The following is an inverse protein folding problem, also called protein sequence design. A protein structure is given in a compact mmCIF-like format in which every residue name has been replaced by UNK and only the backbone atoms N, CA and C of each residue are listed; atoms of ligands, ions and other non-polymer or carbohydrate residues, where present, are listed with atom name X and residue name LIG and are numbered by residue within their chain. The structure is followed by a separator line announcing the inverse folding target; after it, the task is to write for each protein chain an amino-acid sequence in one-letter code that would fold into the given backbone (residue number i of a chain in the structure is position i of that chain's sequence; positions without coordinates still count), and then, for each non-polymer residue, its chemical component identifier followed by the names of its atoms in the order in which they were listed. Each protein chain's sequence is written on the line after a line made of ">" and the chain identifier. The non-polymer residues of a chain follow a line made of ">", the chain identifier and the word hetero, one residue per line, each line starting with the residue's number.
data_IF_750864774383
#
_entry.id   IF_750864774383
#
_cell.length_a   1.000
_cell.length_b   1.000
_cell.length_c   1.000
_cell.angle_alpha   90.00
_cell.angle_beta   90.00
_cell.angle_gamma   90.00
#
_symmetry.space_group_name_H-M   'P 1'
#
loop_
_entity.id
_entity.type
_entity.pdbx_description
1 polymer ?
#
# COMPACT_ATOMS: atom_id res chain seq x y z
N UNK A 1 -3.16 -4.95 -15.68
CA UNK A 1 -3.37 -4.16 -16.22
C UNK A 1 -3.14 -2.57 -15.11
N UNK A 2 -2.61 -1.70 -15.57
CA UNK A 2 -2.31 -0.16 -14.83
C UNK A 2 -3.06 0.35 -14.73
N UNK A 3 -4.24 0.46 -13.64
CA UNK A 3 -4.96 1.75 -13.28
C UNK A 3 -4.44 2.64 -12.45
N UNK A 4 -4.45 4.42 -13.13
CA UNK A 4 -3.91 5.55 -12.43
C UNK A 4 -5.39 5.96 -11.53
N UNK A 5 -5.78 6.55 -10.87
CA UNK A 5 -6.30 7.55 -10.29
C UNK A 5 -6.90 8.49 -10.85
N UNK A 6 -7.10 8.66 -11.33
CA UNK A 6 -7.24 10.35 -12.10
C UNK A 6 -8.33 11.21 -11.10
N UNK A 7 -7.80 11.79 -10.30
CA UNK A 7 -9.67 12.56 -10.08
C UNK A 7 -9.61 13.97 -11.10
N UNK A 8 -10.71 13.98 -11.48
CA UNK A 8 -11.24 15.00 -12.63
C UNK A 8 -12.26 16.38 -11.78
N UNK A 9 -12.00 17.28 -11.73
CA UNK A 9 -12.80 18.09 -10.99
C UNK A 9 -13.29 19.25 -12.09
N UNK A 10 -14.78 19.22 -11.82
CA UNK A 10 -15.79 19.85 -13.25
C UNK A 10 -16.40 20.34 -12.42
N UNK A 11 -17.42 21.38 -13.11
CA UNK A 11 -17.86 22.83 -12.90
C UNK A 11 -19.23 22.74 -13.57
N UNK A 12 -20.28 22.58 -12.87
CA UNK A 12 -21.74 23.47 -13.18
C UNK A 12 -21.87 24.62 -13.81
N UNK A 13 -22.53 24.38 -14.75
CA UNK A 13 -22.87 26.16 -15.42
C UNK A 13 -24.12 25.98 -15.44
N UNK A 14 -24.66 26.93 -14.24
CA UNK A 14 -26.65 26.65 -14.12
C UNK A 14 -26.89 27.26 -15.25
N UNK A 15 -28.27 26.26 -15.63
CA UNK A 15 -28.90 26.38 -17.10
C UNK A 15 -28.15 25.73 -18.31
N UNK A 16 -27.03 25.07 -18.39
CA UNK A 16 -26.73 24.26 -19.53
C UNK A 16 -26.61 22.96 -18.94
N UNK A 17 -26.94 21.87 -20.08
CA UNK A 17 -26.77 20.60 -19.68
C UNK A 17 -24.97 20.02 -20.27
N UNK A 18 -24.43 19.44 -19.47
CA UNK A 18 -22.65 19.29 -19.07
C UNK A 18 -22.35 19.54 -18.37
N UNK A 19 -21.16 19.25 -18.03
CA UNK A 19 -20.02 19.81 -17.50
C UNK A 19 -18.84 20.60 -18.13
N UNK A 20 -18.02 21.75 -17.25
CA UNK A 20 -17.02 22.04 -17.98
C UNK A 20 -15.83 21.35 -17.04
N UNK A 21 -14.76 20.74 -17.38
CA UNK A 21 -13.52 20.27 -16.80
C UNK A 21 -12.65 21.53 -16.03
N UNK A 22 -12.45 21.74 -15.14
CA UNK A 22 -11.75 22.48 -14.44
C UNK A 22 -9.85 21.95 -14.00
N UNK A 23 -10.10 20.99 -13.54
CA UNK A 23 -8.98 20.19 -13.69
C UNK A 23 -8.50 18.68 -13.55
N UNK A 24 -7.13 18.00 -13.66
CA UNK A 24 -7.13 16.73 -13.39
C UNK A 24 -5.68 16.45 -12.73
N UNK A 25 -5.82 15.53 -12.03
CA UNK A 25 -4.56 15.44 -10.77
C UNK A 25 -4.47 13.70 -11.06
N UNK A 26 -3.30 13.62 -10.36
CA UNK A 26 -3.24 11.81 -10.38
C UNK A 26 -3.53 12.05 -9.08
N UNK A 27 -4.14 11.40 -8.18
CA UNK A 27 -4.16 11.46 -6.74
C UNK A 27 -3.41 10.06 -5.79
N UNK A 28 -3.17 10.33 -4.39
CA UNK A 28 -2.65 9.04 -3.95
C UNK A 28 -3.81 8.18 -3.81
N UNK A 29 -3.61 6.60 -3.26
CA UNK A 29 -4.54 5.66 -3.16
C UNK A 29 -4.29 5.09 -2.00
N UNK A 30 -5.32 4.08 -1.63
CA UNK A 30 -5.20 3.15 -0.07
C UNK A 30 -5.49 1.83 -0.89
N UNK A 31 -4.43 0.91 -0.56
CA UNK A 31 -4.46 -0.65 -1.00
C UNK A 31 -4.42 -1.54 0.59
N UNK A 32 -5.47 -2.74 0.56
CA UNK A 32 -5.73 -3.62 1.73
C UNK A 32 -4.94 -4.68 1.09
N UNK A 33 -3.59 -5.35 1.71
CA UNK A 33 -2.60 -6.30 1.53
C UNK A 33 -2.88 -7.69 2.57
N UNK A 34 -3.47 -8.67 2.48
CA UNK A 34 -4.12 -9.48 3.85
C UNK A 34 -2.48 -9.82 3.71
N UNK A 35 -2.31 -10.58 4.87
CA UNK A 35 -1.19 -10.65 5.96
C UNK A 35 -1.16 -11.90 6.16
N UNK A 36 -0.25 -12.62 6.56
CA UNK A 36 -0.50 -14.07 7.17
C UNK A 36 0.90 -14.45 8.22
N UNK A 37 0.38 -14.61 9.20
CA UNK A 37 1.60 -14.53 10.18
C UNK A 37 1.59 -15.64 10.56
N UNK A 38 2.74 -16.76 10.50
CA UNK A 38 3.03 -18.18 11.34
C UNK A 38 3.80 -17.97 12.90
N UNK A 39 3.01 -18.26 13.70
CA UNK A 39 3.62 -18.11 15.28
C UNK A 39 4.38 -19.52 15.82
N UNK A 40 4.36 -20.36 14.63
CA UNK A 40 4.83 -21.81 14.67
C UNK A 40 6.17 -22.05 14.20
N UNK A 41 6.49 -20.46 13.22
CA UNK A 41 7.44 -20.68 13.05
C UNK A 41 8.86 -19.91 13.47
N UNK A 42 8.03 -18.85 14.14
CA UNK A 42 8.75 -17.42 14.69
C UNK A 42 9.30 -17.82 15.73
N UNK A 43 9.43 -18.84 16.96
CA UNK A 43 10.26 -18.57 18.42
C UNK A 43 11.02 -20.02 18.14
N UNK A 44 12.29 -19.21 18.75
CA UNK A 44 13.22 -20.83 19.53
C UNK A 44 12.69 -21.03 20.99
N UNK A 45 11.32 -21.57 20.60
CA UNK A 45 11.43 -22.51 22.18
C UNK A 45 9.41 -22.62 21.91
N UNK A 46 8.39 -22.21 21.55
CA UNK A 46 7.37 -22.23 21.54
C UNK A 46 6.09 -21.28 20.65
N UNK A 47 4.85 -21.22 21.00
CA UNK A 47 3.77 -20.10 20.10
C UNK A 47 4.24 -18.83 20.67
N UNK A 48 4.24 -17.81 19.85
CA UNK A 48 4.07 -16.51 20.15
C UNK A 48 2.97 -15.89 20.56
N UNK A 49 2.85 -15.19 22.22
CA UNK A 49 1.52 -14.42 22.25
C UNK A 49 1.25 -13.25 21.90
N UNK A 50 0.04 -12.57 21.87
CA UNK A 50 -0.57 -11.93 20.94
C UNK A 50 0.26 -10.47 21.11
N UNK A 51 1.14 -10.41 22.09
CA UNK A 51 2.31 -8.69 22.72
C UNK A 51 3.14 -9.27 21.65
N UNK A 52 3.85 -10.17 21.73
CA UNK A 52 4.99 -10.24 21.22
C UNK A 52 4.71 -9.94 19.38
N UNK A 53 3.86 -10.72 19.13
CA UNK A 53 3.67 -10.81 17.88
C UNK A 53 2.81 -9.02 17.46
N UNK A 54 2.30 -8.66 18.06
CA UNK A 54 2.36 -7.00 17.86
C UNK A 54 3.53 -6.02 17.79
N UNK A 55 4.21 -6.32 18.74
CA UNK A 55 5.22 -5.94 19.02
C UNK A 55 6.69 -6.07 17.92
N UNK A 56 6.53 -7.07 17.08
CA UNK A 56 7.56 -7.55 16.08
C UNK A 56 6.84 -6.78 15.00
N UNK A 57 5.40 -7.16 14.82
CA UNK A 57 5.00 -5.81 13.77
C UNK A 57 5.08 -4.91 13.21
N UNK A 58 4.80 -4.28 14.71
CA UNK A 58 5.16 -2.66 14.73
C UNK A 58 7.03 -2.53 14.74
N UNK A 59 7.98 -3.24 15.04
CA UNK A 59 9.10 -2.78 14.25
C UNK A 59 9.00 -3.37 12.80
N UNK A 60 8.26 -4.32 12.33
CA UNK A 60 8.20 -4.29 10.69
C UNK A 60 7.70 -3.14 10.05
N UNK A 61 6.91 -2.22 11.00
CA UNK A 61 6.20 -1.75 10.04
C UNK A 61 6.31 0.22 10.32
N UNK A 62 6.90 0.31 11.18
CA UNK A 62 7.16 1.77 11.65
C UNK A 62 8.30 2.42 11.40
N UNK A 63 7.99 2.43 9.80
CA UNK A 63 8.72 3.60 9.06
C UNK A 63 8.24 4.56 8.59
N UNK A 64 8.99 6.10 9.18
CA UNK A 64 8.58 7.22 9.01
C UNK A 64 8.85 7.11 7.69
N UNK A 65 9.90 6.63 6.63
CA UNK A 65 10.01 7.08 5.09
C UNK A 65 9.12 6.02 4.44
N UNK A 66 9.21 6.31 3.00
CA UNK A 66 8.37 5.49 2.42
C UNK A 66 8.72 4.05 1.60
N UNK A 67 8.46 2.61 2.18
CA UNK A 67 8.92 1.60 1.73
C UNK A 67 9.09 1.27 0.48
N UNK A 68 9.81 0.48 -0.05
CA UNK A 68 9.76 -0.36 -1.51
C UNK A 68 8.55 -1.60 -1.96
N UNK A 69 7.46 -1.01 -2.17
CA UNK A 69 6.42 -2.40 -2.21
C UNK A 69 6.48 -2.96 -3.34
N UNK A 70 6.84 -4.31 -3.44
CA UNK A 70 6.28 -4.97 -4.67
C UNK A 70 5.95 -6.29 -4.89
N UNK A 71 5.27 -6.91 -5.42
CA UNK A 71 4.85 -8.74 -5.18
C UNK A 71 5.97 -9.15 -6.43
N UNK A 72 6.47 -10.15 -5.75
CA UNK A 72 7.58 -10.95 -6.26
C UNK A 72 7.15 -11.12 -7.97
N UNK A 73 7.12 -11.06 -8.33
CA UNK A 73 6.42 -11.20 -10.29
C UNK A 73 6.07 -10.37 -10.73
N UNK A 74 6.87 -8.64 -10.38
CA UNK A 74 6.45 -7.44 -11.14
C UNK A 74 7.45 -6.99 -11.57
N UNK A 75 8.32 -6.11 -12.33
CA UNK A 75 9.63 -6.15 -12.36
C UNK A 75 9.58 -4.48 -12.24
N UNK A 76 8.46 -3.54 -11.58
CA UNK A 76 8.16 -2.58 -10.98
C UNK A 76 7.64 -2.31 -9.07
N UNK A 77 7.85 -1.26 -9.01
CA UNK A 77 7.64 -1.20 -7.58
C UNK A 77 7.08 0.24 -7.16
N UNK A 78 6.25 0.23 -6.46
CA UNK A 78 5.50 1.98 -5.44
C UNK A 78 6.58 1.94 -4.61
N UNK A 79 6.59 2.83 -3.67
CA UNK A 79 6.84 3.97 -2.92
C UNK A 79 5.76 3.80 -1.74
N UNK A 80 5.72 3.39 -0.82
CA UNK A 80 4.20 3.18 -0.07
C UNK A 80 4.74 3.79 1.52
N UNK A 81 3.54 4.47 2.22
CA UNK A 81 3.54 4.52 3.55
C UNK A 81 3.01 3.77 4.18
N UNK A 82 3.07 2.93 5.58
CA UNK A 82 2.39 2.01 6.08
C UNK A 82 1.60 2.93 7.12
N UNK A 83 0.85 3.77 6.73
CA UNK A 83 -0.35 4.50 7.29
C UNK A 83 -1.58 4.14 7.49
N UNK A 84 -1.59 3.36 8.69
CA UNK A 84 -2.97 2.35 9.23
C UNK A 84 -3.03 1.89 10.48
N UNK A 85 -4.34 1.66 11.24
CA UNK A 85 -4.68 0.98 12.85
C UNK A 85 -4.48 -0.40 11.65
N UNK A 86 -3.55 -1.18 12.04
CA UNK A 86 -3.91 -2.91 12.06
C UNK A 86 -4.16 -3.46 12.68
N UNK A 87 -5.67 -4.32 13.00
CA UNK A 87 -5.92 -5.23 13.64
C UNK A 87 -5.65 -6.54 13.44
N UNK A 88 -4.46 -6.69 14.96
CA UNK A 88 -4.53 -8.08 15.07
C UNK A 88 -5.38 -8.71 16.07
N UNK A 89 -5.66 -10.16 15.19
CA UNK A 89 -7.24 -10.93 16.22
C UNK A 89 -6.66 -11.37 18.10
N UNK A 90 -7.38 -10.88 18.48
CA UNK A 90 -6.80 -11.49 19.89
C UNK A 90 -6.79 -13.22 20.03
N UNK A 91 -7.92 -13.88 19.46
CA UNK A 91 -7.59 -15.37 19.51
C UNK A 91 -6.51 -15.69 18.36
N UNK A 92 -5.30 -15.54 19.16
CA UNK A 92 -3.82 -16.33 18.75
C UNK A 92 -4.01 -17.85 19.17
N UNK A 93 -4.87 -18.56 19.17
CA UNK A 93 -4.62 -19.76 19.81
C UNK A 93 -4.45 -20.71 18.46
N UNK A 94 -4.29 -20.09 17.69
CA UNK A 94 -3.79 -20.66 16.39
C UNK A 94 -2.84 -20.39 15.84
N UNK A 95 -1.75 -21.60 15.41
CA UNK A 95 -0.38 -21.19 14.60
C UNK A 95 -0.21 -20.26 13.74
N UNK A 96 -1.70 -19.74 13.00
CA UNK A 96 -1.47 -18.72 11.85
C UNK A 96 -2.57 -17.61 12.91
N UNK A 97 -1.70 -16.27 12.25
CA UNK A 97 -2.94 -15.08 12.53
C UNK A 97 -2.81 -14.39 10.64
N UNK A 98 -3.93 -14.24 10.98
CA UNK A 98 -4.14 -13.54 9.72
C UNK A 98 -4.83 -12.22 9.97
N UNK A 99 -4.50 -10.74 8.93
CA UNK A 99 -4.59 -9.54 9.18
C UNK A 99 -4.03 -9.06 7.75
N UNK A 100 -5.15 -7.74 7.95
CA UNK A 100 -5.23 -6.63 6.24
C UNK A 100 -3.64 -5.44 6.94
N UNK A 101 -3.28 -5.36 6.03
CA UNK A 101 -2.25 -4.14 6.34
C UNK A 101 -2.49 -3.16 5.37
N UNK A 102 -2.75 -2.22 6.12
CA UNK A 102 -3.23 -0.96 4.72
C UNK A 102 -1.58 -0.17 4.28
N UNK A 103 -2.11 -0.22 3.09
CA UNK A 103 -1.01 1.13 2.58
C UNK A 103 -1.37 2.03 1.60
N UNK A 104 -0.60 3.24 2.29
CA UNK A 104 -0.91 4.59 1.43
C UNK A 104 0.30 5.06 0.30
N UNK A 105 -0.59 4.96 -0.86
CA UNK A 105 0.85 4.99 -2.16
C UNK A 105 0.22 6.36 -2.44
N UNK A 106 1.32 7.55 -2.10
CA UNK A 106 1.14 8.75 -2.37
C UNK A 106 1.58 9.32 -3.83
N UNK A 107 2.61 8.51 -4.55
CA UNK A 107 2.84 8.69 -6.04
C UNK A 107 2.95 7.16 -6.48
N UNK A 108 1.15 7.24 -7.08
CA UNK A 108 0.89 5.68 -7.67
C UNK A 108 1.81 5.28 -8.98
N UNK A 109 2.88 6.19 -9.55
CA UNK A 109 4.24 5.91 -10.78
C UNK A 109 4.28 4.88 -9.87
N UNK A 110 4.81 3.67 -11.00
CA UNK A 110 5.50 2.65 -10.73
C UNK A 110 6.96 2.41 -11.26
N UNK A 111 8.12 2.64 -10.37
CA UNK A 111 9.13 2.86 -10.75
C UNK A 111 9.57 1.30 -11.28
N UNK A 112 10.92 1.27 -12.28
CA UNK A 112 11.09 0.07 -13.02
C UNK A 112 12.50 -0.17 -11.99
N UNK A 113 12.51 -1.63 -11.72
CA UNK A 113 13.19 -2.17 -10.89
C UNK A 113 14.43 -1.87 -11.56
N UNK A 114 14.79 -2.26 -13.04
CA UNK A 114 15.83 -2.28 -13.77
C UNK A 114 16.21 -0.53 -13.94
N UNK A 115 17.21 -0.29 -13.51
CA UNK A 115 18.15 1.43 -13.44
C UNK A 115 17.92 1.94 -14.66
N UNK A 116 17.79 1.32 -16.18
CA UNK A 116 17.72 2.18 -17.54
C UNK A 116 15.95 2.19 -17.41
N UNK A 117 15.57 3.44 -17.73
CA UNK A 117 14.66 4.24 -18.47
C UNK A 117 13.63 4.71 -17.20
N UNK A 118 13.64 5.44 -16.46
CA UNK A 118 12.86 6.55 -16.59
C UNK A 118 11.38 6.87 -17.53
N UNK A 119 10.98 6.04 -17.74
CA UNK A 119 9.28 6.33 -18.48
C UNK A 119 8.78 7.27 -18.71
N UNK A 120 9.08 8.45 -18.07
CA UNK A 120 8.82 9.94 -18.07
C UNK A 120 9.78 10.69 -18.54
N UNK A 121 10.80 10.56 -19.59
CA UNK A 121 11.72 11.56 -20.30
C UNK A 121 11.49 11.07 -21.33
N UNK A 122 10.63 10.60 -21.63
CA UNK A 122 10.08 10.39 -23.36
C UNK A 122 8.68 10.94 -24.14
N UNK A 123 8.41 12.13 -23.70
CA UNK A 123 7.97 12.77 -24.33
C UNK A 123 8.54 14.88 -24.21
N UNK A 124 8.99 15.10 -25.12
CA UNK A 124 9.34 16.46 -25.72
C UNK A 124 10.12 16.20 -26.73
#
# INVERSE_FOLDING_TARGET
>A
MSSFNFVTEVEKIKGRTGNVKRARQIDGYEIEIPMIVRNDYLSEGGTKDHDEIANELVKFIDYYEPVTFRFSNQNWFWKVHIDGPFEIPLNTEGQITKFNLKLTILDPRRYSVNELFNTAVSDQ
#
